data_IF_840260603679
#
_entry.id   IF_840260603679
#
_cell.length_a   1.000
_cell.length_b   1.000
_cell.length_c   1.000
_cell.angle_alpha   90.00
_cell.angle_beta   90.00
_cell.angle_gamma   90.00
#
_symmetry.space_group_name_H-M   'P 1'
#
loop_
_entity.id
_entity.type
_entity.pdbx_description
1 polymer ?
#
# COMPACT_ATOMS: atom_id res chain seq x y z
N UNK A 1 -11.24 -7.57 -29.75
CA UNK A 1 -9.23 -7.66 -30.59
C UNK A 1 -9.69 -8.40 -30.98
N UNK A 2 -9.03 -9.34 -32.18
CA UNK A 2 -8.78 -10.20 -32.54
C UNK A 2 -7.19 -10.19 -32.79
N UNK A 3 -6.35 -10.99 -31.69
CA UNK A 3 -4.86 -10.84 -32.17
C UNK A 3 -4.71 -12.23 -33.08
N UNK A 4 -3.94 -11.24 -34.05
CA UNK A 4 -3.42 -11.84 -35.44
C UNK A 4 -1.86 -12.62 -34.60
N UNK A 5 -1.66 -14.17 -34.97
CA UNK A 5 -0.35 -14.57 -34.56
C UNK A 5 0.50 -14.08 -35.42
N UNK A 6 1.48 -13.49 -34.78
CA UNK A 6 2.63 -13.23 -35.62
C UNK A 6 3.61 -13.83 -36.32
N UNK A 7 3.14 -14.12 -37.93
CA UNK A 7 3.75 -15.02 -39.11
C UNK A 7 5.30 -15.05 -39.23
N UNK A 8 6.16 -14.39 -39.04
CA UNK A 8 7.06 -13.99 -39.25
C UNK A 8 8.28 -14.63 -38.92
N UNK A 9 9.30 -14.97 -39.36
CA UNK A 9 10.06 -16.55 -39.14
C UNK A 9 10.52 -15.71 -37.27
N UNK A 10 10.63 -17.82 -36.83
CA UNK A 10 10.74 -17.71 -35.68
C UNK A 10 12.10 -16.41 -35.28
N UNK A 11 11.09 -15.71 -34.60
CA UNK A 11 12.60 -14.75 -33.46
C UNK A 11 12.95 -15.70 -32.67
N UNK A 12 14.20 -15.34 -32.48
CA UNK A 12 15.33 -16.36 -31.72
C UNK A 12 14.05 -16.56 -29.91
N UNK A 13 14.01 -18.00 -29.36
CA UNK A 13 13.25 -18.14 -28.69
C UNK A 13 13.70 -17.20 -27.13
N UNK A 14 12.66 -16.80 -26.45
CA UNK A 14 13.45 -16.21 -25.28
C UNK A 14 13.97 -16.64 -24.59
N UNK A 15 15.05 -16.42 -23.95
CA UNK A 15 16.41 -17.44 -23.15
C UNK A 15 15.69 -16.57 -21.72
N UNK A 16 15.05 -17.14 -21.26
CA UNK A 16 14.66 -17.03 -19.73
C UNK A 16 16.02 -17.06 -18.88
N UNK A 17 16.87 -15.86 -18.61
CA UNK A 17 18.13 -15.68 -18.37
C UNK A 17 17.23 -15.30 -16.71
N UNK A 18 18.03 -15.74 -15.54
CA UNK A 18 17.04 -15.65 -14.44
C UNK A 18 18.13 -14.36 -13.87
N UNK A 19 17.25 -13.27 -13.27
CA UNK A 19 18.47 -11.91 -13.37
C UNK A 19 19.19 -12.35 -12.26
N UNK A 20 19.62 -12.69 -11.67
CA UNK A 20 20.66 -13.12 -10.69
C UNK A 20 21.56 -14.40 -11.06
N UNK A 21 22.63 -14.51 -11.66
CA UNK A 21 23.46 -15.92 -11.43
C UNK A 21 23.50 -16.73 -10.06
N UNK A 22 23.12 -15.90 -8.86
CA UNK A 22 23.40 -16.54 -7.91
C UNK A 22 21.89 -16.44 -6.76
N UNK A 23 21.99 -17.38 -6.89
CA UNK A 23 20.55 -17.68 -5.77
C UNK A 23 20.46 -17.49 -4.69
N UNK A 24 19.64 -16.41 -4.48
CA UNK A 24 19.68 -15.97 -2.39
C UNK A 24 19.28 -17.14 -1.67
N UNK A 25 19.48 -17.22 -0.56
CA UNK A 25 19.28 -17.66 0.71
C UNK A 25 17.67 -17.47 0.27
N UNK A 26 16.62 -18.72 0.35
CA UNK A 26 15.06 -18.35 0.72
C UNK A 26 14.63 -17.57 2.22
N UNK A 27 15.75 -17.74 3.29
CA UNK A 27 15.43 -17.24 4.47
C UNK A 27 16.49 -15.92 4.64
N UNK A 28 17.06 -15.35 3.51
CA UNK A 28 17.78 -14.37 3.57
C UNK A 28 16.80 -13.07 3.74
N UNK A 29 16.94 -11.82 3.77
CA UNK A 29 15.81 -10.64 4.08
C UNK A 29 16.11 -10.18 2.54
N UNK A 30 17.09 -10.06 2.10
CA UNK A 30 17.05 -10.50 0.56
C UNK A 30 15.36 -10.85 0.03
N UNK A 31 15.48 -12.34 0.38
CA UNK A 31 14.95 -13.17 -0.31
C UNK A 31 13.01 -12.70 0.14
N UNK A 32 12.86 -11.65 1.22
CA UNK A 32 12.03 -11.28 1.82
C UNK A 32 11.68 -10.15 0.88
N UNK A 33 12.51 -9.49 0.83
CA UNK A 33 11.82 -7.88 0.08
C UNK A 33 12.31 -7.86 -0.95
N UNK A 34 12.67 -9.21 -1.86
CA UNK A 34 12.74 -8.73 -3.14
C UNK A 34 11.84 -8.52 -4.23
N UNK A 35 10.19 -8.88 -3.28
CA UNK A 35 9.42 -8.48 -4.24
C UNK A 35 9.35 -6.82 -4.35
N UNK A 36 9.87 -6.09 -3.17
CA UNK A 36 9.73 -4.47 -2.81
C UNK A 36 10.36 -4.03 -3.91
N UNK A 37 11.81 -4.70 -3.88
CA UNK A 37 13.11 -4.32 -4.59
C UNK A 37 13.11 -4.88 -6.12
N UNK A 38 12.86 -5.30 -6.64
CA UNK A 38 13.01 -6.16 -7.90
C UNK A 38 12.20 -4.69 -9.12
N UNK A 39 11.14 -4.72 -8.44
CA UNK A 39 10.52 -3.93 -9.42
C UNK A 39 10.89 -2.78 -10.12
N UNK A 40 12.05 -1.98 -9.29
CA UNK A 40 12.54 -1.33 -9.40
C UNK A 40 14.16 -1.31 -9.87
N UNK A 41 14.38 -2.15 -9.56
CA UNK A 41 15.80 -3.04 -9.62
C UNK A 41 16.05 -3.04 -11.34
N UNK A 42 14.72 -3.62 -11.69
CA UNK A 42 14.45 -4.24 -13.00
C UNK A 42 14.66 -3.32 -13.66
N UNK A 43 13.81 -2.28 -13.51
CA UNK A 43 13.65 -1.01 -14.51
C UNK A 43 14.92 -0.37 -14.72
N UNK A 44 15.52 -0.18 -13.60
CA UNK A 44 16.92 0.27 -13.58
C UNK A 44 17.85 -0.40 -15.02
N UNK A 45 17.84 -1.46 -14.17
CA UNK A 45 18.99 -2.47 -15.12
C UNK A 45 18.80 -2.48 -16.76
N UNK A 46 17.42 -2.41 -17.14
CA UNK A 46 16.75 -2.47 -18.41
C UNK A 46 16.97 -0.78 -19.03
N UNK A 47 17.41 0.08 -18.08
CA UNK A 47 17.54 1.52 -18.72
C UNK A 47 16.38 2.15 -18.54
N UNK A 48 15.08 1.52 -18.29
CA UNK A 48 13.65 2.19 -18.38
C UNK A 48 13.19 3.11 -16.58
N UNK A 49 14.22 4.05 -16.65
CA UNK A 49 14.09 4.42 -15.12
C UNK A 49 13.06 5.90 -15.20
N UNK A 50 12.95 5.91 -17.05
CA UNK A 50 11.07 7.28 -16.68
C UNK A 50 9.84 6.30 -16.61
N UNK A 51 10.12 4.63 -16.33
CA UNK A 51 8.91 3.95 -15.51
C UNK A 51 8.91 4.28 -13.95
N UNK A 52 9.81 4.92 -13.69
CA UNK A 52 10.11 4.69 -11.96
C UNK A 52 9.31 6.23 -11.73
N UNK A 53 8.84 6.35 -10.21
CA UNK A 53 8.47 7.54 -9.85
C UNK A 53 9.87 8.02 -9.46
N UNK A 54 10.22 9.67 -9.77
CA UNK A 54 11.34 10.14 -8.50
C UNK A 54 11.36 9.78 -7.43
N UNK A 55 11.89 9.31 -7.04
CA UNK A 55 12.40 8.80 -5.44
C UNK A 55 12.54 10.08 -4.60
N UNK A 56 12.20 10.31 -3.50
CA UNK A 56 12.16 11.68 -2.66
C UNK A 56 13.76 11.96 -2.72
N UNK A 57 14.05 12.98 -2.87
CA UNK A 57 15.70 13.71 -2.87
C UNK A 57 16.76 13.06 -2.24
N UNK A 58 17.87 12.34 -2.74
CA UNK A 58 19.01 12.16 -2.26
C UNK A 58 19.05 10.43 -1.98
N UNK A 59 17.98 9.74 -2.80
CA UNK A 59 18.43 8.39 -2.83
C UNK A 59 18.64 7.50 -4.09
N UNK A 60 19.61 6.89 -4.62
CA UNK A 60 19.83 6.53 -6.02
C UNK A 60 18.56 6.14 -6.28
N UNK A 61 17.88 5.71 -7.74
CA UNK A 61 16.93 5.18 -7.94
C UNK A 61 16.54 3.65 -8.20
N UNK A 62 17.80 3.01 -7.46
CA UNK A 62 18.00 1.82 -7.51
C UNK A 62 17.72 1.29 -6.14
N UNK A 63 17.40 2.00 -5.01
CA UNK A 63 17.67 1.71 -3.60
C UNK A 63 16.51 1.97 -3.26
N UNK A 64 15.70 0.84 -2.42
CA UNK A 64 14.49 1.59 -1.15
C UNK A 64 15.03 2.02 0.14
N UNK A 65 14.57 2.85 0.14
CA UNK A 65 14.86 3.67 1.85
C UNK A 65 14.32 2.65 3.11
N UNK A 66 15.12 2.43 4.23
CA UNK A 66 14.64 1.51 5.15
C UNK A 66 13.11 2.08 5.33
N UNK A 67 12.42 0.98 5.93
CA UNK A 67 10.85 1.15 6.46
C UNK A 67 10.62 2.45 7.44
N UNK A 68 10.21 3.22 7.76
CA UNK A 68 9.96 4.48 8.73
C UNK A 68 9.21 4.24 9.18
N UNK A 69 8.45 4.59 10.31
CA UNK A 69 7.45 4.55 10.93
C UNK A 69 7.29 6.02 12.04
N UNK A 70 5.79 6.48 12.69
CA UNK A 70 5.95 7.45 13.56
C UNK A 70 4.59 6.95 14.52
N UNK A 71 4.96 6.79 15.76
CA UNK A 71 4.06 6.24 16.86
C UNK A 71 3.28 7.05 16.66
N UNK A 72 1.90 7.62 16.61
CA UNK A 72 0.86 9.12 16.63
C UNK A 72 -0.39 8.10 16.18
N UNK A 73 -1.62 9.64 16.86
CA UNK A 73 -2.99 9.14 16.94
C UNK A 73 -3.36 10.20 15.58
N UNK A 74 -3.59 9.17 14.67
CA UNK A 74 -4.23 9.83 13.85
C UNK A 74 -5.21 11.09 13.47
N UNK A 75 -6.08 10.42 14.96
CA UNK A 75 -7.22 11.89 14.67
C UNK A 75 -6.94 13.00 15.18
N UNK A 76 -5.70 13.44 15.73
CA UNK A 76 -4.65 14.74 16.58
C UNK A 76 -3.71 14.51 15.65
N UNK A 77 -3.06 14.03 14.54
CA UNK A 77 -1.75 14.21 14.38
C UNK A 77 -2.18 15.12 12.71
N UNK A 78 -1.05 15.84 12.74
CA UNK A 78 -1.30 16.22 11.26
C UNK A 78 -0.81 16.04 10.42
N UNK A 79 -1.68 15.33 9.40
CA UNK A 79 -1.24 14.63 8.23
C UNK A 79 -0.34 15.61 7.42
N UNK A 80 -0.95 17.08 7.10
CA UNK A 80 0.04 17.62 6.17
C UNK A 80 1.20 18.15 6.03
N UNK A 81 1.78 17.98 7.33
CA UNK A 81 3.40 17.87 7.66
C UNK A 81 4.10 16.97 6.99
N UNK A 82 3.87 15.50 6.82
CA UNK A 82 3.68 14.74 5.82
C UNK A 82 4.74 14.47 4.43
N UNK A 83 4.02 15.76 4.12
CA UNK A 83 3.72 15.57 2.22
C UNK A 83 3.04 14.55 1.68
N UNK A 84 2.88 14.93 0.36
CA UNK A 84 2.50 13.90 -0.53
C UNK A 84 2.90 12.53 -1.06
N UNK A 85 1.96 11.45 -0.84
CA UNK A 85 2.28 9.85 -1.18
C UNK A 85 1.87 9.98 -2.52
N UNK A 86 2.36 8.93 -3.18
CA UNK A 86 1.80 8.24 -4.44
C UNK A 86 0.54 7.34 -4.10
N UNK A 87 0.82 6.75 -3.07
CA UNK A 87 0.05 5.66 -2.78
C UNK A 87 -0.29 5.64 -0.95
N UNK A 88 -1.79 5.81 -0.86
CA UNK A 88 -1.44 5.32 0.89
C UNK A 88 -2.83 3.83 0.72
N UNK A 89 -2.23 3.45 2.25
CA UNK A 89 -2.70 2.02 2.34
C UNK A 89 -3.67 2.25 3.83
N UNK A 90 -4.69 2.03 4.11
CA UNK A 90 -5.55 2.06 4.62
C UNK A 90 -6.16 1.13 5.48
N UNK A 91 -5.60 0.54 6.89
CA UNK A 91 -6.87 -0.49 7.38
C UNK A 91 -6.72 -0.30 8.90
N UNK A 92 -8.34 0.58 8.48
CA UNK A 92 -8.86 1.43 10.16
C UNK A 92 -9.60 0.78 10.81
N UNK A 93 -9.43 1.39 12.14
CA UNK A 93 -9.60 -0.01 13.49
C UNK A 93 -11.60 0.39 12.90
N UNK A 94 -12.16 0.41 12.17
CA UNK A 94 -13.75 0.25 12.14
C UNK A 94 -14.49 0.19 13.23
N UNK A 95 -15.43 0.91 13.69
CA UNK A 95 -16.55 0.83 14.51
C UNK A 95 -17.61 -0.49 13.61
N UNK A 96 -17.29 -1.63 13.87
CA UNK A 96 -18.32 -2.26 13.69
C UNK A 96 -19.60 -3.03 14.34
N UNK A 97 -19.88 -2.57 15.48
CA UNK A 97 -20.41 -2.58 16.68
C UNK A 97 -20.40 -3.83 17.49
N UNK A 98 -18.75 -4.13 17.59
CA UNK A 98 -18.66 -5.61 18.42
C UNK A 98 -17.69 -5.33 19.19
N UNK A 99 -17.50 -5.94 20.75
CA UNK A 99 -16.34 -5.72 20.89
C UNK A 99 -14.70 -6.27 20.22
N UNK A 100 -13.94 -5.25 20.21
CA UNK A 100 -12.81 -5.77 19.54
C UNK A 100 -11.53 -5.91 20.90
N UNK A 101 -10.31 -6.17 20.64
CA UNK A 101 -9.55 -6.28 22.03
C UNK A 101 -8.51 -4.84 21.26
N UNK A 102 -9.21 -4.31 20.35
CA UNK A 102 -8.46 -2.38 20.46
C UNK A 102 -9.70 -1.87 20.24
N UNK A 103 -8.95 -0.19 20.50
CA UNK A 103 -9.86 0.90 20.30
C UNK A 103 -10.19 0.82 18.56
N UNK A 104 -12.02 1.16 18.26
CA UNK A 104 -12.33 1.76 17.30
C UNK A 104 -12.64 2.90 16.75
N UNK A 105 -12.17 3.18 15.85
CA UNK A 105 -12.62 4.75 15.36
C UNK A 105 -14.19 5.05 14.87
N UNK A 106 -15.19 6.00 15.27
CA UNK A 106 -16.57 5.99 15.61
C UNK A 106 -16.53 6.82 14.02
N UNK A 107 -17.78 6.37 12.99
CA UNK A 107 -17.84 6.97 11.91
C UNK A 107 -17.57 8.38 11.74
N UNK A 108 -17.69 9.48 12.46
CA UNK A 108 -17.41 10.85 12.67
C UNK A 108 -16.32 11.07 12.74
N UNK A 109 -15.51 10.30 13.98
CA UNK A 109 -13.66 10.58 13.80
C UNK A 109 -13.27 9.96 12.44
N UNK A 110 -13.49 8.43 11.77
CA UNK A 110 -13.34 8.71 10.38
C UNK A 110 -13.50 9.50 9.71
N UNK A 111 -14.28 9.82 9.18
CA UNK A 111 -14.91 11.90 8.30
C UNK A 111 -14.49 12.69 8.11
N UNK A 112 -13.58 12.95 9.40
CA UNK A 112 -12.74 13.85 10.35
C UNK A 112 -11.14 12.93 9.63
N UNK A 113 -10.87 12.54 9.54
CA UNK A 113 -9.69 12.36 9.13
C UNK A 113 -9.16 12.85 7.79
N UNK A 114 -7.94 13.75 8.28
CA UNK A 114 -7.61 14.69 6.82
C UNK A 114 -6.32 13.52 5.50
N UNK A 115 -7.01 13.02 5.46
CA UNK A 115 -6.70 11.65 4.31
C UNK A 115 -6.25 12.67 3.10
N UNK A 116 -6.92 13.80 2.64
CA UNK A 116 -7.10 14.51 1.32
C UNK A 116 -5.69 15.03 1.30
N UNK A 117 -5.18 15.79 2.57
CA UNK A 117 -4.14 16.35 2.24
C UNK A 117 -2.56 15.49 2.21
N UNK A 118 -2.43 14.22 2.39
CA UNK A 118 -1.38 13.30 2.20
C UNK A 118 -1.48 13.03 0.67
N UNK A 119 -2.36 13.36 -0.18
CA UNK A 119 -1.80 13.27 -1.71
C UNK A 119 -2.91 14.10 -3.00
N UNK A 120 -2.10 14.84 -3.30
CA UNK A 120 -2.61 15.22 -4.82
C UNK A 120 -2.78 14.45 -5.98
N UNK A 121 -2.27 13.72 -6.62
CA UNK A 121 -2.49 12.89 -7.47
C UNK A 121 -1.99 11.26 -6.94
N UNK A 122 -2.63 10.02 -7.24
CA UNK A 122 -2.01 8.88 -6.63
C UNK A 122 -3.41 7.91 -6.73
N UNK A 123 -3.11 6.88 -5.22
CA UNK A 123 -3.82 5.54 -5.09
C UNK A 123 -4.04 5.45 -3.57
N UNK A 124 -5.35 5.54 -3.24
CA UNK A 124 -5.62 4.78 -2.02
C UNK A 124 -6.17 3.05 -2.11
N UNK A 125 -5.42 2.60 -1.30
CA UNK A 125 -6.16 1.22 -0.81
C UNK A 125 -6.85 1.45 0.22
N UNK A 126 -8.35 0.85 0.74
CA UNK A 126 -8.69 0.93 1.56
C UNK A 126 -9.59 -0.22 1.63
N UNK A 127 -8.63 -0.98 2.90
CA UNK A 127 -9.29 -2.16 3.50
C UNK A 127 -10.49 -2.25 4.14
N UNK A 128 -11.91 -3.00 3.71
CA UNK A 128 -12.90 -2.84 4.27
C UNK A 128 -13.92 -3.90 4.70
N UNK A 129 -14.93 -4.20 5.98
CA UNK A 129 -15.40 -5.11 5.68
C UNK A 129 -16.66 -5.02 6.56
N UNK A 130 -17.80 -6.13 5.89
CA UNK A 130 -19.09 -5.62 6.15
C UNK A 130 -19.67 -4.60 6.18
N UNK A 131 -20.52 -4.21 7.29
CA UNK A 131 -20.73 -2.58 7.43
C UNK A 131 -20.18 -1.56 6.84
N UNK A 132 -18.90 -1.74 6.91
CA UNK A 132 -17.94 -1.01 6.21
C UNK A 132 -17.56 -0.23 4.80
N UNK A 133 -18.12 -1.87 4.51
CA UNK A 133 -18.03 -1.31 2.89
C UNK A 133 -18.99 0.23 2.31
N UNK A 134 -20.16 0.54 2.96
CA UNK A 134 -20.69 0.94 2.23
C UNK A 134 -20.14 3.08 2.52
N UNK A 135 -19.71 2.52 4.04
CA UNK A 135 -18.80 3.84 5.00
C UNK A 135 -17.71 4.43 3.77
N UNK A 136 -16.79 2.90 3.21
CA UNK A 136 -15.99 3.13 2.93
C UNK A 136 -15.87 3.81 1.46
N UNK A 137 -16.96 3.52 0.69
CA UNK A 137 -16.98 3.97 -0.71
C UNK A 137 -17.49 5.48 -0.50
N UNK A 138 -18.40 5.90 0.53
CA UNK A 138 -18.48 7.61 0.87
C UNK A 138 -17.68 7.99 1.40
N UNK A 139 -16.46 7.64 2.24
CA UNK A 139 -15.52 8.24 2.52
C UNK A 139 -14.28 8.34 1.49
N UNK A 140 -14.07 7.38 0.18
CA UNK A 140 -13.32 7.65 -0.81
C UNK A 140 -13.72 8.86 -1.66
N UNK A 141 -15.32 9.37 -1.93
CA UNK A 141 -16.13 10.22 -2.65
C UNK A 141 -15.45 11.84 -1.75
N UNK A 142 -16.28 11.69 -0.33
CA UNK A 142 -15.76 12.63 0.76
C UNK A 142 -14.01 13.13 0.66
N UNK A 143 -13.13 12.42 0.34
CA UNK A 143 -11.48 12.84 0.40
C UNK A 143 -11.17 12.78 -1.12
N UNK A 144 -12.12 13.04 -1.93
CA UNK A 144 -12.06 13.35 -3.15
C UNK A 144 -11.36 12.27 -4.12
N UNK A 145 -11.42 10.99 -3.78
CA UNK A 145 -11.09 9.66 -4.91
C UNK A 145 -12.45 9.31 -5.54
N UNK A 146 -12.25 8.81 -6.21
CA UNK A 146 -12.85 8.29 -7.35
C UNK A 146 -12.63 6.96 -7.13
N UNK A 147 -13.48 5.76 -6.68
CA UNK A 147 -13.20 4.72 -6.69
C UNK A 147 -12.88 3.92 -8.20
N UNK A 148 -12.12 3.55 -8.40
CA UNK A 148 -11.23 2.43 -9.70
C UNK A 148 -11.22 1.26 -9.31
N UNK A 149 -11.25 0.57 -8.52
CA UNK A 149 -11.03 -1.10 -8.17
C UNK A 149 -11.74 -1.48 -7.30
N UNK A 150 -11.98 -2.84 -6.97
CA UNK A 150 -11.83 -3.77 -5.83
C UNK A 150 -11.20 -4.70 -5.66
N UNK A 151 -10.39 -4.79 -4.74
CA UNK A 151 -9.14 -5.57 -4.52
C UNK A 151 -10.07 -6.38 -3.65
N UNK A 152 -10.07 -8.16 -3.76
CA UNK A 152 -10.69 -9.37 -2.89
C UNK A 152 -9.05 -10.29 -2.38
N UNK A 153 -9.37 -10.17 -1.17
CA UNK A 153 -8.45 -10.97 -0.11
C UNK A 153 -9.44 -12.21 0.00
N UNK A 154 -8.95 -13.54 -1.10
CA UNK A 154 -9.55 -14.84 -0.68
C UNK A 154 -8.47 -15.44 0.89
N UNK A 155 -9.13 -15.64 1.78
CA UNK A 155 -8.41 -16.21 2.39
C UNK A 155 -8.51 -17.61 3.40
N UNK A 156 -7.36 -18.03 3.04
CA UNK A 156 -6.98 -19.82 2.86
C UNK A 156 -6.42 -20.07 4.44
N UNK A 157 -6.31 -21.69 4.76
CA UNK A 157 -5.67 -22.25 5.56
C UNK A 157 -4.40 -22.77 5.50
N UNK A 158 -3.85 -23.34 6.09
CA UNK A 158 -2.20 -23.87 5.89
C UNK A 158 -2.04 -25.08 5.04
N UNK A 159 -3.56 -25.59 4.64
CA UNK A 159 -3.84 -26.36 3.70
C UNK A 159 -4.46 -25.91 2.71
N UNK A 160 -4.25 -24.32 2.33
CA UNK A 160 -5.00 -24.09 1.45
C UNK A 160 -6.33 -23.93 0.82
N UNK A 161 -7.46 -24.26 1.78
CA UNK A 161 -8.72 -24.48 1.88
C UNK A 161 -9.30 -23.01 2.56
N UNK A 162 -10.46 -22.73 2.19
CA UNK A 162 -11.22 -21.69 2.21
C UNK A 162 -11.36 -21.65 3.87
N UNK A 163 -10.85 -20.24 4.43
CA UNK A 163 -11.20 -20.00 6.07
C UNK A 163 -12.96 -19.60 6.11
N UNK A 164 -13.74 -20.48 7.04
CA UNK A 164 -15.14 -19.86 6.89
C UNK A 164 -15.32 -19.65 8.26
N UNK A 165 -15.34 -18.01 7.74
CA UNK A 165 -16.12 -17.35 9.48
C UNK A 165 -17.44 -17.32 9.78
N UNK A 166 -17.79 -17.64 10.67
CA UNK A 166 -19.75 -17.54 11.21
C UNK A 166 -19.35 -15.78 11.47
N UNK A 167 -20.09 -15.27 11.37
CA UNK A 167 -21.07 -14.44 12.29
C UNK A 167 -22.52 -14.60 12.51
N UNK A 168 -23.22 -13.87 13.88
CA UNK A 168 -24.17 -14.04 13.99
C UNK A 168 -24.55 -12.80 13.54
N UNK A 169 -25.89 -13.14 12.90
CA UNK A 169 -26.48 -11.80 12.01
C UNK A 169 -26.15 -11.91 10.37
N UNK A 170 -25.45 -12.78 10.24
CA UNK A 170 -25.05 -12.78 8.89
C UNK A 170 -25.62 -14.25 8.41
N UNK A 171 -26.21 -14.11 6.88
CA UNK A 171 -26.83 -15.35 6.18
C UNK A 171 -25.68 -16.15 5.62
N UNK A 172 -24.30 -15.75 4.80
CA UNK A 172 -23.64 -16.16 4.42
C UNK A 172 -22.25 -16.57 5.63
N UNK A 173 -21.70 -17.66 5.29
CA UNK A 173 -20.25 -17.70 5.72
C UNK A 173 -19.56 -16.29 5.19
N UNK A 174 -18.32 -15.35 5.99
CA UNK A 174 -17.44 -14.95 5.50
C UNK A 174 -16.35 -15.61 4.95
N UNK A 175 -15.53 -15.41 4.37
CA UNK A 175 -14.28 -16.01 3.70
C UNK A 175 -13.50 -15.45 2.99
N UNK A 176 -14.12 -13.78 2.81
CA UNK A 176 -13.02 -12.91 2.31
C UNK A 176 -12.76 -11.92 2.90
N UNK A 177 -12.03 -10.51 2.51
CA UNK A 177 -12.19 -9.29 2.53
C UNK A 177 -11.72 -8.70 1.36
N UNK A 178 -12.47 -7.42 1.86
CA UNK A 178 -12.12 -6.37 0.17
C UNK A 178 -11.10 -5.32 0.79
N UNK A 179 -10.38 -4.74 -0.18
CA UNK A 179 -9.90 -3.82 -0.42
C UNK A 179 -10.29 -2.53 -1.32
N UNK A 180 -11.06 -1.38 -1.45
CA UNK A 180 -11.16 -0.49 -2.31
C UNK A 180 -9.96 0.17 -2.51
N UNK A 181 -9.95 0.45 -4.40
CA UNK A 181 -9.22 0.88 -4.68
C UNK A 181 -9.48 2.32 -5.10
N UNK A 182 -9.18 3.46 -4.46
CA UNK A 182 -9.70 4.89 -4.92
C UNK A 182 -8.57 5.73 -6.06
N UNK A 183 -8.73 6.31 -6.65
CA UNK A 183 -7.63 7.13 -7.68
C UNK A 183 -8.31 8.67 -7.41
N UNK A 184 -7.15 9.17 -6.90
CA UNK A 184 -7.04 10.79 -7.04
C UNK A 184 -6.38 11.63 -8.21
N UNK A 185 -7.09 12.47 -8.97
CA UNK A 185 -6.09 13.08 -10.33
C UNK A 185 -5.82 14.52 -9.88
N UNK A 186 -5.09 14.94 -10.27
CA UNK A 186 -5.24 16.11 -10.33
C UNK A 186 -5.85 16.75 -10.80
N UNK A 187 -6.68 17.79 -10.62
CA UNK A 187 -7.88 18.83 -12.26
C UNK A 187 -6.84 19.38 -13.13
N UNK A 188 -7.12 18.40 -14.31
CA UNK A 188 -6.28 19.48 -15.28
C UNK A 188 -7.51 20.32 -15.94
N UNK A 189 -6.98 21.47 -16.08
CA UNK A 189 -7.82 22.59 -16.49
C UNK A 189 -9.02 22.41 -17.61
N UNK A 190 -8.79 21.00 -18.44
CA UNK A 190 -8.83 21.18 -20.04
C UNK A 190 -9.21 19.35 -19.64
N UNK A 191 -9.74 18.71 -18.49
CA UNK A 191 -10.68 17.94 -18.60
C UNK A 191 -11.98 17.86 -17.90
N UNK A 192 -12.87 17.29 -18.58
CA UNK A 192 -14.24 16.77 -17.92
C UNK A 192 -14.04 16.12 -16.28
N UNK A 193 -14.84 16.42 -15.47
CA UNK A 193 -14.69 15.86 -13.98
C UNK A 193 -14.95 14.20 -14.21
N UNK A 194 -15.06 13.56 -14.98
CA UNK A 194 -15.15 12.10 -14.85
C UNK A 194 -14.07 10.88 -15.81
N UNK A 195 -13.39 10.62 -15.26
CA UNK A 195 -12.44 9.38 -16.04
C UNK A 195 -13.88 8.00 -15.83
N UNK A 196 -13.70 8.04 -17.82
CA UNK A 196 -14.25 6.52 -17.38
C UNK A 196 -13.56 5.14 -17.51
N UNK A 197 -14.49 4.46 -16.75
CA UNK A 197 -13.85 2.74 -16.82
C UNK A 197 -12.93 1.93 -17.95
N UNK A 198 -11.68 2.17 -17.85
CA UNK A 198 -10.89 1.89 -19.15
C UNK A 198 -9.50 2.92 -19.32
N UNK A 199 -10.08 4.29 -18.70
CA UNK A 199 -8.64 5.21 -19.22
C UNK A 199 -8.18 5.53 -18.00
N UNK A 200 -7.04 4.50 -17.29
CA UNK A 200 -6.52 4.97 -15.69
C UNK A 200 -5.09 5.38 -16.59
N UNK A 201 -4.27 5.19 -17.40
CA UNK A 201 -3.27 5.38 -18.24
C UNK A 201 -3.26 7.19 -18.49
N UNK A 202 -4.54 7.81 -19.03
CA UNK A 202 -4.96 8.93 -19.10
C UNK A 202 -4.85 10.03 -18.14
N UNK A 203 -4.85 9.51 -16.72
CA UNK A 203 -4.98 10.21 -15.77
C UNK A 203 -3.85 9.96 -14.59
N UNK A 204 -3.77 8.86 -14.18
CA UNK A 204 -2.21 8.28 -14.17
C UNK A 204 -0.71 8.25 -15.10
N UNK A 205 -0.33 9.03 -15.92
CA UNK A 205 0.76 8.26 -16.61
C UNK A 205 1.96 7.62 -15.94
N UNK A 206 2.29 7.83 -15.08
CA UNK A 206 3.56 6.82 -14.26
C UNK A 206 2.60 5.36 -14.12
N UNK A 207 1.45 5.18 -13.94
CA UNK A 207 0.86 3.87 -13.12
C UNK A 207 1.07 2.50 -14.11
N UNK A 208 1.90 2.19 -13.17
CA UNK A 208 1.51 0.61 -14.19
C UNK A 208 0.25 -0.94 -13.93
N UNK A 209 -0.88 -0.22 -14.83
CA UNK A 209 -2.26 -0.82 -14.73
C UNK A 209 -1.77 -2.02 -15.63
N UNK A 210 -2.52 -2.90 -14.98
CA UNK A 210 -2.72 -4.55 -15.69
C UNK A 210 -1.55 -5.78 -15.40
N UNK A 211 -0.87 -5.24 -14.66
CA UNK A 211 0.29 -6.34 -14.17
C UNK A 211 -0.25 -7.50 -13.37
N UNK A 212 -1.11 -7.09 -12.19
CA UNK A 212 -2.15 -7.91 -11.61
C UNK A 212 -3.37 -8.41 -12.06
N UNK A 213 -4.02 -8.90 -10.84
CA UNK A 213 -5.47 -9.52 -10.67
C UNK A 213 -5.99 -8.76 -9.48
N UNK A 214 -7.39 -8.56 -9.54
CA UNK A 214 -7.68 -8.20 -8.60
C UNK A 214 -8.56 -9.01 -7.39
N UNK A 215 -7.26 -10.32 -7.12
CA UNK A 215 -7.60 -11.55 -6.66
C UNK A 215 -6.63 -11.59 -6.08
N UNK A 216 -6.41 -12.01 -4.11
CA UNK A 216 -5.29 -12.59 -3.57
C UNK A 216 -5.84 -13.66 -2.84
N UNK A 217 -5.32 -14.45 -3.22
CA UNK A 217 -5.08 -16.07 -2.53
C UNK A 217 -4.28 -15.71 -1.53
N UNK A 218 -4.49 -15.90 0.07
CA UNK A 218 -3.23 -15.98 0.55
C UNK A 218 -3.87 -16.25 2.22
N UNK A 219 -3.03 -17.04 2.56
CA UNK A 219 -3.12 -17.50 4.10
C UNK A 219 -3.52 -16.57 5.42
N UNK A 220 -4.57 -16.94 6.06
CA UNK A 220 -5.19 -16.12 7.26
C UNK A 220 -3.47 -16.24 8.20
N UNK A 221 -2.75 -15.32 8.61
CA UNK A 221 -2.00 -15.18 10.24
C UNK A 221 -3.10 -14.53 11.27
N UNK A 222 -2.27 -13.62 11.71
CA UNK A 222 -2.37 -13.08 12.94
C UNK A 222 -3.43 -12.30 12.78
N UNK A 223 -4.57 -12.15 13.80
CA UNK A 223 -5.72 -11.27 13.56
C UNK A 223 -5.78 -9.85 13.34
N UNK A 224 -6.64 -9.64 12.25
CA UNK A 224 -6.68 -8.78 11.33
C UNK A 224 -4.85 -8.15 10.76
N UNK A 225 -4.45 -9.13 10.46
CA UNK A 225 -3.08 -9.18 9.84
C UNK A 225 -3.55 -9.56 8.29
N UNK A 226 -3.36 -8.44 7.59
CA UNK A 226 -3.52 -8.21 6.03
C UNK A 226 -2.51 -9.22 4.96
N UNK A 227 -2.72 -9.38 3.99
CA UNK A 227 -1.77 -10.27 3.13
C UNK A 227 -0.27 -9.30 2.68
N UNK A 228 0.59 -10.33 2.95
CA UNK A 228 1.86 -9.01 2.49
C UNK A 228 2.24 -9.23 1.07
N UNK A 229 1.50 -9.57 0.04
CA UNK A 229 1.68 -10.07 -1.41
C UNK A 229 0.88 -8.48 -2.43
N UNK A 230 -0.05 -7.76 -1.48
CA UNK A 230 -0.75 -6.51 -1.71
C UNK A 230 0.60 -5.90 -1.71
N UNK A 231 1.37 -5.40 -0.96
CA UNK A 231 2.54 -4.71 -0.80
C UNK A 231 3.30 -5.05 -2.30
N UNK A 232 3.34 -6.15 -2.50
CA UNK A 232 4.19 -6.77 -3.80
C UNK A 232 3.97 -5.74 -5.39
N UNK A 233 2.08 -6.04 -4.87
CA UNK A 233 1.20 -5.68 -6.15
C UNK A 233 1.96 -4.18 -5.75
N UNK A 234 1.22 -3.84 -5.10
CA UNK A 234 1.49 -1.78 -5.04
C UNK A 234 3.24 -1.44 -5.79
N UNK A 235 4.30 -2.04 -4.88
CA UNK A 235 5.33 -1.64 -5.65
C UNK A 235 5.80 -1.74 -7.13
N UNK A 236 4.58 -3.25 -7.91
CA UNK A 236 5.03 -3.34 -9.41
C UNK A 236 4.22 -2.32 -10.34
N UNK A 237 3.05 -1.71 -9.53
CA UNK A 237 2.64 -0.60 -9.53
C UNK A 237 2.73 0.68 -9.62
N UNK A 238 3.48 1.49 -8.76
CA UNK A 238 3.91 2.20 -8.35
C UNK A 238 5.95 2.42 -7.87
N UNK A 239 6.57 1.73 -8.26
CA UNK A 239 8.23 1.39 -8.54
C UNK A 239 8.29 3.08 -8.38
N UNK A 240 9.60 2.99 -6.95
CA UNK A 240 10.17 4.43 -6.67
C UNK A 240 9.06 5.06 -5.67
N UNK A 241 8.11 5.30 -6.35
CA UNK A 241 7.23 6.08 -5.50
C UNK A 241 6.95 6.61 -3.71
N UNK A 242 6.61 7.27 -3.35
CA UNK A 242 6.69 7.85 -1.87
C UNK A 242 5.11 7.14 -1.51
N UNK A 243 5.09 6.02 -0.13
CA UNK A 243 4.03 5.47 0.16
C UNK A 243 4.07 5.15 1.45
N UNK A 244 2.52 5.35 2.03
CA UNK A 244 2.15 5.54 3.13
C UNK A 244 1.04 4.54 3.73
N UNK A 245 1.57 4.09 4.90
CA UNK A 245 0.11 3.24 5.29
C UNK A 245 -0.16 3.54 6.74
N UNK A 246 -1.38 3.82 6.46
CA UNK A 246 -2.60 4.24 7.96
C UNK A 246 -2.85 3.26 8.86
N UNK A 247 -2.51 3.29 10.01
CA UNK A 247 -2.97 2.26 11.02
C UNK A 247 -2.35 1.23 10.81
N UNK A 248 -1.13 1.29 10.65
CA UNK A 248 -0.40 0.06 10.53
C UNK A 248 0.71 -0.47 11.81
N UNK A 249 1.04 -1.63 12.07
CA UNK A 249 1.89 -2.03 13.29
C UNK A 249 2.89 -2.30 13.25
N UNK A 250 3.94 -2.63 13.81
CA UNK A 250 5.40 -2.57 13.60
C UNK A 250 5.57 -3.80 12.57
N UNK A 251 4.55 -5.03 12.06
CA UNK A 251 5.09 -6.47 11.47
C UNK A 251 4.69 -5.49 10.07
N UNK A 252 3.97 -4.28 9.69
CA UNK A 252 3.56 -3.55 8.59
C UNK A 252 4.46 -3.22 8.20
N UNK A 253 5.98 -2.48 9.21
CA UNK A 253 6.80 -1.52 8.74
C UNK A 253 7.96 -2.43 7.52
N UNK A 254 7.91 -1.70 6.45
CA UNK A 254 8.70 -2.17 5.56
C UNK A 254 9.57 -1.17 4.63
N UNK A 255 10.92 -1.71 3.67
CA UNK A 255 11.27 -0.63 2.92
C UNK A 255 10.53 -0.12 1.93
N UNK A 256 10.92 1.21 1.84
CA UNK A 256 10.29 2.26 0.69
C UNK A 256 8.79 2.76 1.62
N UNK A 257 8.62 2.08 2.94
CA UNK A 257 6.88 2.83 3.22
C UNK A 257 7.40 3.76 4.24
N UNK A 258 6.61 4.45 4.45
CA UNK A 258 6.24 4.87 6.02
C UNK A 258 5.04 4.75 6.44
N UNK A 259 4.74 3.89 8.00
CA UNK A 259 4.07 3.23 8.49
C UNK A 259 3.39 4.38 9.63
N UNK A 260 2.02 4.62 9.68
CA UNK A 260 1.50 5.54 10.84
C UNK A 260 0.73 4.50 11.70
N UNK A 261 0.61 4.92 13.02
CA UNK A 261 -0.59 3.80 13.94
C UNK A 261 0.22 4.31 15.33
N UNK A 262 -0.57 4.29 16.16
CA UNK A 262 -0.97 4.24 17.90
C UNK A 262 -0.16 2.90 18.28
N UNK A 263 -0.14 1.47 17.76
CA UNK A 263 0.43 0.44 18.33
C UNK A 263 2.33 0.36 17.88
N UNK A 264 2.78 1.22 16.93
CA UNK A 264 3.95 1.62 17.17
C UNK A 264 5.17 1.22 18.16
N UNK A 265 4.39 2.08 19.11
CA UNK A 265 5.45 2.29 20.59
C UNK A 265 6.63 3.24 20.35
N UNK A 266 7.18 3.69 19.24
CA UNK A 266 8.61 4.16 18.77
C UNK A 266 8.61 5.21 17.70
N UNK A 267 8.83 5.68 17.03
CA UNK A 267 9.29 6.86 15.76
C UNK A 267 10.60 6.31 15.51
N UNK A 268 10.72 6.21 14.15
CA UNK A 268 11.96 6.48 13.55
C UNK A 268 12.03 6.48 12.22
N UNK A 269 12.61 7.62 11.78
CA UNK A 269 12.31 8.18 10.23
C UNK A 269 13.89 9.28 10.18
N UNK A 270 14.12 8.46 8.86
CA UNK A 270 15.22 8.97 8.12
C UNK A 270 15.41 10.34 7.02
N UNK A 271 14.07 10.22 6.57
CA UNK A 271 13.93 11.53 5.81
C UNK A 271 14.23 12.71 6.45
N UNK A 272 14.56 13.86 6.31
CA UNK A 272 14.74 15.18 6.74
C UNK A 272 13.63 15.81 6.99
N UNK A 273 12.64 15.69 5.84
CA UNK A 273 11.42 16.70 5.96
C UNK A 273 10.14 15.87 7.19
N UNK A 274 10.52 14.37 6.91
CA UNK A 274 9.82 13.83 7.86
C UNK A 274 9.93 13.85 9.75
N UNK A 275 11.57 13.91 9.37
CA UNK A 275 12.05 14.09 11.03
C UNK A 275 11.22 15.63 11.66
N UNK A 276 11.72 16.50 10.77
CA UNK A 276 10.98 17.72 10.83
C UNK A 276 9.75 17.96 11.31
N UNK A 277 9.00 17.15 10.81
CA UNK A 277 7.17 16.94 10.90
C UNK A 277 7.32 16.21 12.51
N UNK A 278 7.68 15.15 12.99
CA UNK A 278 7.96 14.56 14.12
C UNK A 278 8.40 15.92 15.47
N UNK A 279 9.38 16.26 15.22
CA UNK A 279 9.83 17.12 16.18
C UNK A 279 8.92 18.19 16.77
N UNK A 280 8.27 18.44 15.98
CA UNK A 280 6.93 19.99 16.59
C UNK A 280 5.91 18.96 17.04
N UNK A 281 5.94 18.16 16.89
CA UNK A 281 4.51 17.19 17.78
C UNK A 281 4.55 17.24 19.58
N UNK A 282 3.90 17.16 20.05
CA UNK A 282 3.98 17.57 21.65
C UNK A 282 4.79 15.95 22.00
N UNK A 283 6.02 15.79 22.67
CA UNK A 283 6.76 14.95 22.45
C UNK A 283 5.70 14.12 23.89
N UNK A 284 5.39 12.88 23.83
CA UNK A 284 5.46 11.04 24.56
C UNK A 284 6.63 11.10 24.80
N UNK A 285 6.92 10.62 25.77
CA UNK A 285 8.63 10.55 26.78
C UNK A 285 9.28 9.37 25.43
N UNK A 286 10.34 9.87 25.36
CA UNK A 286 11.29 9.83 24.31
C UNK A 286 12.44 9.09 24.59
N UNK A 287 12.08 7.47 24.41
CA UNK A 287 13.21 6.21 24.39
C UNK A 287 13.79 6.64 23.34
N UNK A 288 15.35 6.82 23.79
CA UNK A 288 16.37 6.82 22.93
C UNK A 288 16.77 4.99 22.62
N UNK A 289 16.17 4.68 21.52
CA UNK A 289 17.08 3.45 20.75
C UNK A 289 18.63 3.27 20.62
N UNK A 290 19.14 2.86 21.71
CA UNK A 290 20.62 2.96 21.03
C UNK A 290 20.50 1.18 20.15
N UNK A 291 21.20 1.86 18.69
CA UNK A 291 21.47 0.76 17.59
C UNK A 291 22.28 -0.73 18.47
N UNK A 292 21.63 -2.00 18.07
CA UNK A 292 22.00 -3.00 18.37
C UNK A 292 23.77 -3.03 17.52
N UNK A 293 24.71 -3.38 17.99
CA UNK A 293 25.80 -3.20 17.85
C UNK A 293 25.86 -4.38 16.82
N UNK A 294 26.05 -5.02 15.54
CA UNK A 294 27.18 -5.77 14.64
C UNK A 294 27.91 -6.67 15.64
N UNK A 295 27.45 -7.89 15.62
CA UNK A 295 28.20 -9.44 16.47
C UNK A 295 28.19 -10.51 14.94
#
# INVERSE_FOLDING_TARGET
>A
MHYVVDDTPPQAPFVWACTSLTPYPMQSQYAREASLREPMQQLSRYGLGAWMRPGPEGVPDDQLRPGQWINCDLRTFDLSRLGHFDVILADPPWDIHMSLPYGTLSDDDMRALDVPALQGEGLLFLWVTGRSMELGRQLLSQWGYTRADELIWIKTNQMERLVRTGRTGHWLNHSKEHCLVGIKHAKRCDQPDAWAPGQIRSVLPWLHDGLGTDVIVAQVRDTSRKPDELYAMIEKMCPGGRKVELFGRRHNVRPGWLTLGNQLKSTYVVEPRLRTACAAAPAGPAEALQMPART
#
